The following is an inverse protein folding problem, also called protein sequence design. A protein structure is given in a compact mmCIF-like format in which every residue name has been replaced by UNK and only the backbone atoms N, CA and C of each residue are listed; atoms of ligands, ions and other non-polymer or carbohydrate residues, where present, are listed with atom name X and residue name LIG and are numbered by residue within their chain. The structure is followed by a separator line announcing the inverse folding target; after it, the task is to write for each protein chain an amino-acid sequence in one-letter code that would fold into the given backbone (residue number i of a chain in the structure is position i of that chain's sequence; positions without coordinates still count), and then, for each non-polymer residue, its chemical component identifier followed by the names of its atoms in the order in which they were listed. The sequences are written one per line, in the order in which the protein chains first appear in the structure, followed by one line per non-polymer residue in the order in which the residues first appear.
data_IF_190579961196
#
_entry.id   IF_190579961196
#
_cell.length_a   1.000
_cell.length_b   1.000
_cell.length_c   1.000
_cell.angle_alpha   90.00
_cell.angle_beta   90.00
_cell.angle_gamma   90.00
#
_symmetry.space_group_name_H-M   'P 1'
#
loop_
_entity.id
_entity.type
_entity.pdbx_description
1 polymer ?
#
# COMPACT_ATOMS: atom_id res chain seq x y z
N UNK A 1 -57.96 -23.10 -40.61
CA UNK A 1 -57.95 -24.87 -39.23
C UNK A 1 -57.97 -23.83 -37.94
N UNK A 2 -59.30 -23.96 -37.66
CA UNK A 2 -59.03 -23.75 -35.77
C UNK A 2 -59.50 -24.44 -34.77
N UNK A 3 -58.18 -24.98 -34.44
CA UNK A 3 -58.10 -26.32 -33.45
C UNK A 3 -58.95 -25.71 -32.33
N UNK A 4 -60.18 -25.97 -31.94
CA UNK A 4 -60.78 -25.69 -30.92
C UNK A 4 -60.26 -26.75 -29.70
N UNK A 5 -59.49 -26.29 -28.79
CA UNK A 5 -58.69 -26.97 -28.18
C UNK A 5 -60.24 -27.28 -26.97
N UNK A 6 -60.00 -28.38 -26.42
CA UNK A 6 -60.95 -29.21 -25.49
C UNK A 6 -60.87 -28.45 -23.99
N UNK A 7 -61.85 -28.35 -23.78
CA UNK A 7 -61.99 -28.11 -21.93
C UNK A 7 -61.54 -28.72 -21.15
N UNK A 8 -60.85 -30.29 -21.28
CA UNK A 8 -59.80 -30.44 -20.38
C UNK A 8 -58.82 -30.22 -21.17
N UNK A 9 -58.07 -29.94 -21.87
CA UNK A 9 -57.33 -29.39 -22.79
C UNK A 9 -56.37 -27.93 -22.43
N UNK A 10 -57.62 -26.90 -21.71
CA UNK A 10 -57.64 -26.26 -21.12
C UNK A 10 -56.82 -26.14 -19.79
N UNK A 11 -57.99 -26.81 -19.18
CA UNK A 11 -57.49 -27.05 -17.26
C UNK A 11 -56.46 -27.81 -17.46
N UNK A 12 -55.60 -28.71 -18.54
CA UNK A 12 -54.70 -29.73 -18.19
C UNK A 12 -53.45 -28.39 -17.88
N UNK A 13 -53.64 -28.00 -19.41
CA UNK A 13 -52.65 -26.72 -19.11
C UNK A 13 -52.95 -25.70 -18.02
N UNK A 14 -53.59 -24.99 -17.56
CA UNK A 14 -54.20 -24.59 -16.54
C UNK A 14 -53.09 -24.93 -15.13
N UNK A 15 -53.43 -26.23 -14.58
CA UNK A 15 -53.30 -27.34 -13.80
C UNK A 15 -51.23 -27.14 -13.57
N UNK A 16 -50.94 -27.32 -15.16
CA UNK A 16 -49.80 -27.14 -14.98
C UNK A 16 -48.81 -26.61 -15.27
N UNK A 17 -49.56 -24.94 -15.54
CA UNK A 17 -48.64 -24.04 -15.19
C UNK A 17 -48.90 -23.80 -13.84
N UNK A 18 -50.14 -23.96 -13.16
CA UNK A 18 -50.52 -23.75 -11.57
C UNK A 18 -48.97 -24.53 -11.14
N UNK A 19 -49.10 -25.60 -11.47
CA UNK A 19 -47.94 -26.68 -10.70
C UNK A 19 -46.63 -25.95 -10.86
N UNK A 20 -46.49 -25.73 -12.00
CA UNK A 20 -45.17 -25.02 -12.53
C UNK A 20 -44.88 -23.76 -11.35
N UNK A 21 -45.73 -23.35 -11.00
CA UNK A 21 -45.95 -21.77 -10.63
C UNK A 21 -45.36 -22.30 -9.04
N UNK A 22 -46.58 -23.29 -8.22
CA UNK A 22 -46.39 -23.62 -7.14
C UNK A 22 -44.76 -24.36 -7.11
N UNK A 23 -44.04 -25.03 -7.84
CA UNK A 23 -42.68 -25.33 -7.38
C UNK A 23 -42.25 -23.95 -7.86
N UNK A 24 -41.53 -23.29 -8.69
CA UNK A 24 -40.38 -22.36 -9.13
C UNK A 24 -40.93 -21.06 -7.92
N UNK A 25 -41.82 -20.60 -7.94
CA UNK A 25 -41.86 -19.57 -6.81
C UNK A 25 -41.14 -20.28 -5.58
N UNK A 26 -41.34 -20.79 -4.78
CA UNK A 26 -40.40 -21.46 -3.48
C UNK A 26 -39.12 -21.76 -4.02
N UNK A 27 -39.07 -22.44 -5.07
CA UNK A 27 -37.54 -22.47 -5.62
C UNK A 27 -36.44 -21.32 -5.77
N UNK A 28 -36.89 -19.87 -6.37
CA UNK A 28 -36.65 -18.93 -6.63
C UNK A 28 -36.66 -17.71 -4.72
N UNK A 29 -37.59 -18.11 -4.38
CA UNK A 29 -37.45 -17.85 -3.06
C UNK A 29 -36.40 -18.17 -2.20
N UNK A 30 -36.48 -19.47 -2.21
CA UNK A 30 -35.04 -19.90 -1.34
C UNK A 30 -33.61 -19.45 -2.10
N UNK A 31 -33.91 -19.36 -3.75
CA UNK A 31 -32.51 -18.79 -4.23
C UNK A 31 -32.00 -17.77 -3.72
N UNK A 32 -33.27 -16.82 -3.66
CA UNK A 32 -32.96 -15.20 -3.02
C UNK A 32 -32.94 -15.16 -1.43
N UNK A 33 -32.77 -16.11 -0.75
CA UNK A 33 -32.57 -16.44 0.90
C UNK A 33 -31.24 -17.16 0.81
N UNK A 34 -30.65 -17.36 0.12
CA UNK A 34 -29.02 -17.38 0.07
C UNK A 34 -28.78 -19.19 0.04
N UNK A 35 -29.73 -19.97 -0.31
CA UNK A 35 -30.03 -21.30 -0.23
C UNK A 35 -29.31 -21.74 -1.86
N UNK A 36 -28.22 -22.80 -1.38
CA UNK A 36 -27.31 -23.06 -2.81
C UNK A 36 -27.32 -24.35 -2.77
N UNK A 37 -27.83 -25.06 -3.75
CA UNK A 37 -27.54 -26.40 -4.70
C UNK A 37 -25.94 -26.69 -4.67
N UNK A 38 -25.05 -27.60 -3.62
CA UNK A 38 -24.13 -28.51 -3.29
C UNK A 38 -24.39 -29.70 -4.01
N UNK A 39 -23.81 -29.29 -5.29
CA UNK A 39 -24.13 -30.75 -6.40
C UNK A 39 -22.97 -32.03 -5.82
N UNK A 40 -21.66 -31.09 -5.01
CA UNK A 40 -21.35 -32.76 -4.68
C UNK A 40 -21.48 -33.58 -3.59
N UNK A 41 -22.33 -32.85 -2.99
CA UNK A 41 -22.85 -33.45 -1.43
C UNK A 41 -24.54 -33.95 -1.93
N UNK A 42 -25.14 -33.23 -2.84
CA UNK A 42 -26.24 -33.49 -3.31
C UNK A 42 -27.01 -33.20 -1.95
N UNK A 43 -27.07 -31.48 -1.34
CA UNK A 43 -27.47 -30.87 -0.18
C UNK A 43 -27.57 -29.74 -0.13
N UNK A 44 -28.99 -29.21 0.34
CA UNK A 44 -29.18 -27.48 0.09
C UNK A 44 -27.93 -27.02 1.10
N UNK A 45 -27.41 -25.89 0.70
CA UNK A 45 -26.58 -25.55 1.99
C UNK A 45 -27.05 -23.89 2.16
N UNK A 46 -26.62 -23.13 3.12
CA UNK A 46 -26.85 -21.80 3.08
C UNK A 46 -25.32 -21.25 3.02
N UNK A 47 -25.48 -20.23 2.43
CA UNK A 47 -23.98 -19.27 2.11
C UNK A 47 -23.15 -18.98 3.12
N UNK A 48 -21.80 -18.69 3.07
CA UNK A 48 -21.28 -17.95 4.30
C UNK A 48 -20.98 -16.44 3.44
N UNK A 49 -20.69 -15.73 4.31
CA UNK A 49 -20.45 -14.10 4.64
C UNK A 49 -18.88 -14.10 4.52
N UNK A 50 -17.74 -13.58 3.77
CA UNK A 50 -16.85 -13.24 3.65
C UNK A 50 -16.30 -11.57 3.82
N UNK A 51 -16.17 -10.75 5.00
CA UNK A 51 -15.70 -9.35 4.92
C UNK A 51 -14.08 -9.14 4.31
N UNK A 52 -13.44 -8.60 3.93
CA UNK A 52 -12.02 -8.81 3.58
C UNK A 52 -11.60 -7.35 3.01
N UNK A 53 -10.50 -7.10 3.82
CA UNK A 53 -9.80 -6.22 3.68
C UNK A 53 -8.32 -6.13 3.14
N UNK A 54 -7.98 -5.07 2.41
CA UNK A 54 -6.17 -5.40 2.52
C UNK A 54 -5.62 -3.64 2.00
N UNK A 55 -4.32 -3.88 2.92
CA UNK A 55 -3.27 -2.51 2.58
C UNK A 55 -2.59 -2.93 1.72
N UNK A 56 -2.32 -1.98 0.45
CA UNK A 56 -2.90 -0.86 -0.27
C UNK A 56 -4.28 -2.12 -0.18
N UNK A 57 -5.42 -0.83 -0.07
CA UNK A 57 -7.14 -1.12 -0.90
C UNK A 57 -6.89 -1.34 -2.39
N UNK A 58 -7.57 -1.67 -2.56
CA UNK A 58 -8.34 -1.75 -4.12
C UNK A 58 -7.45 -3.06 -4.91
N UNK A 59 -7.49 -4.50 -4.12
CA UNK A 59 -6.59 -5.34 -4.50
C UNK A 59 -7.97 -6.41 -5.35
N UNK A 60 -7.75 -7.39 -5.80
CA UNK A 60 -8.46 -8.27 -6.70
C UNK A 60 -8.41 -9.50 -5.78
N UNK A 61 -9.85 -9.75 -5.53
CA UNK A 61 -9.91 -10.91 -4.64
C UNK A 61 -10.55 -12.45 -5.63
N UNK A 62 -10.14 -13.36 -5.16
CA UNK A 62 -10.20 -14.70 -5.47
C UNK A 62 -10.27 -15.58 -4.58
N UNK A 63 -11.57 -16.42 -5.48
CA UNK A 63 -12.09 -17.73 -4.80
C UNK A 63 -12.32 -18.35 -5.37
N UNK A 64 -11.06 -19.92 -5.13
CA UNK A 64 -11.23 -21.71 -5.54
C UNK A 64 -10.95 -20.84 -7.66
N UNK A 65 -10.19 -19.94 -7.73
CA UNK A 65 -9.94 -19.32 -8.97
C UNK A 65 -10.71 -18.39 -9.89
N UNK A 66 -11.84 -18.50 -9.20
CA UNK A 66 -13.51 -17.19 -9.10
C UNK A 66 -12.77 -15.95 -9.13
N UNK A 67 -12.77 -15.17 -9.93
CA UNK A 67 -12.36 -13.60 -9.58
C UNK A 67 -14.19 -13.02 -9.57
N UNK A 68 -13.88 -12.27 -8.16
CA UNK A 68 -14.59 -11.83 -7.95
C UNK A 68 -14.77 -9.78 -8.10
N UNK A 69 -16.31 -9.80 -8.67
CA UNK A 69 -16.14 -8.08 -8.98
C UNK A 69 -16.01 -6.96 -8.48
N UNK A 70 -15.60 -7.75 -7.03
CA UNK A 70 -15.66 -6.28 -5.90
C UNK A 70 -14.42 -6.57 -5.82
N UNK A 71 -13.50 -5.00 -5.45
CA UNK A 71 -12.06 -5.10 -4.88
C UNK A 71 -11.53 -4.87 -3.27
N UNK A 72 -10.94 -5.26 -2.93
CA UNK A 72 -11.00 -4.74 -1.39
C UNK A 72 -11.32 -2.90 -0.84
N UNK A 73 -11.79 -2.87 0.13
CA UNK A 73 -12.33 -3.71 1.13
C UNK A 73 -13.93 -4.27 0.46
N UNK A 74 -14.02 -5.41 0.68
CA UNK A 74 -15.22 -6.24 -0.46
C UNK A 74 -15.65 -7.55 0.51
N UNK A 75 -17.60 -7.65 0.65
CA UNK A 75 -18.32 -8.77 0.97
C UNK A 75 -18.46 -9.12 0.23
N UNK A 76 -18.10 -10.41 0.24
CA UNK A 76 -18.87 -11.99 -1.06
C UNK A 76 -19.56 -12.90 0.15
N UNK A 77 -20.75 -12.66 -0.17
CA UNK A 77 -22.01 -13.20 0.70
C UNK A 77 -22.26 -14.91 -0.31
N UNK A 78 -21.62 -15.40 -1.35
CA UNK A 78 -21.86 -15.88 -2.08
C UNK A 78 -21.18 -17.35 -1.74
N UNK A 79 -20.36 -17.52 -0.78
CA UNK A 79 -19.14 -18.29 -0.62
C UNK A 79 -20.15 -19.43 -0.17
N UNK A 80 -19.92 -21.06 -0.40
CA UNK A 80 -20.13 -22.09 0.13
C UNK A 80 -19.57 -22.47 1.07
N UNK A 81 -20.45 -23.75 1.85
CA UNK A 81 -19.73 -24.21 3.28
C UNK A 81 -18.53 -25.33 2.43
N UNK A 82 -17.31 -25.13 2.99
CA UNK A 82 -15.96 -25.73 2.92
C UNK A 82 -15.04 -24.80 2.65
N UNK A 83 -14.07 -26.13 2.01
CA UNK A 83 -12.47 -25.23 2.33
C UNK A 83 -12.24 -24.67 0.95
N UNK A 84 -11.97 -23.30 1.24
CA UNK A 84 -11.78 -22.36 -0.02
C UNK A 84 -10.18 -21.35 -0.35
N UNK A 85 -9.99 -21.91 -1.14
CA UNK A 85 -8.37 -21.07 -1.43
C UNK A 85 -9.03 -19.23 -1.54
N UNK A 86 -8.74 -18.71 -0.69
CA UNK A 86 -8.79 -17.24 -1.47
C UNK A 86 -7.24 -16.49 -1.42
N UNK A 87 -7.24 -16.12 -2.77
CA UNK A 87 -6.05 -15.35 -3.03
C UNK A 87 -6.58 -13.84 -3.38
N UNK A 88 -5.74 -12.67 -2.78
CA UNK A 88 -5.75 -11.19 -2.83
C UNK A 88 -4.17 -11.21 -3.83
N UNK A 89 -4.99 -9.97 -5.06
CA UNK A 89 -3.96 -9.65 -6.16
C UNK A 89 -3.68 -8.24 -6.13
N UNK A 90 -2.43 -7.75 -6.22
CA UNK A 90 -2.23 -6.49 -6.38
C UNK A 90 -1.29 -5.75 -7.35
N UNK A 91 -1.71 -5.29 -8.34
CA UNK A 91 -0.46 -4.98 -9.03
C UNK A 91 0.91 -4.45 -8.62
N UNK A 92 2.06 -4.92 -8.46
CA UNK A 92 3.05 -4.31 -7.62
C UNK A 92 3.33 -4.37 -6.35
N UNK A 93 2.22 -5.81 -5.91
CA UNK A 93 2.46 -6.74 -5.26
C UNK A 93 2.92 -8.13 -5.13
N UNK A 94 2.67 -8.38 -4.11
CA UNK A 94 2.83 -10.02 -3.86
C UNK A 94 1.81 -10.41 -3.77
N UNK A 95 1.59 -11.76 -4.42
CA UNK A 95 -0.04 -12.16 -3.86
C UNK A 95 0.11 -13.14 -2.41
N UNK A 96 -1.14 -12.45 -1.59
CA UNK A 96 -1.25 -13.19 -0.95
C UNK A 96 -2.54 -14.70 -0.78
N UNK A 97 -2.15 -15.20 -0.57
CA UNK A 97 -3.17 -16.97 -0.25
C UNK A 97 -3.70 -17.21 1.60
N UNK A 98 -4.90 -17.98 1.08
CA UNK A 98 -5.28 -18.92 2.36
C UNK A 98 -5.93 -19.54 1.92
N UNK A 99 -6.44 -21.18 2.89
CA UNK A 99 -7.14 -21.62 2.64
C UNK A 99 -8.19 -21.46 4.13
N UNK A 100 -9.21 -21.30 3.55
CA UNK A 100 -10.32 -20.94 4.59
C UNK A 100 -11.23 -21.79 4.70
N UNK A 101 -11.76 -22.45 5.36
CA UNK A 101 -12.78 -23.16 6.29
C UNK A 101 -13.89 -22.44 6.26
N UNK A 102 -15.18 -22.23 5.40
CA UNK A 102 -16.58 -21.82 6.06
C UNK A 102 -17.81 -22.73 6.29
N UNK A 103 -18.82 -22.93 7.53
CA UNK A 103 -19.28 -23.75 8.02
C UNK A 103 -20.64 -22.68 7.09
N UNK A 104 -21.62 -23.52 7.27
CA UNK A 104 -22.89 -22.90 6.66
C UNK A 104 -23.48 -21.84 7.43
N UNK A 105 -23.70 -20.76 6.84
CA UNK A 105 -24.22 -19.26 7.45
C UNK A 105 -23.56 -19.30 8.25
N UNK A 106 -22.07 -18.91 7.92
CA UNK A 106 -21.08 -18.52 8.71
C UNK A 106 -20.95 -17.10 8.87
N UNK A 107 -20.35 -15.76 9.03
CA UNK A 107 -19.94 -14.75 8.88
C UNK A 107 -18.60 -14.47 9.31
N UNK A 108 -17.81 -14.49 8.37
CA UNK A 108 -15.97 -13.93 8.73
C UNK A 108 -15.89 -12.90 8.09
N UNK A 109 -14.72 -12.38 9.15
CA UNK A 109 -14.26 -11.07 8.53
C UNK A 109 -12.86 -11.22 8.93
N UNK A 110 -12.17 -10.80 7.76
CA UNK A 110 -10.51 -10.77 7.87
C UNK A 110 -9.88 -9.22 7.54
N UNK A 111 -8.83 -8.75 7.98
CA UNK A 111 -8.07 -7.86 7.16
C UNK A 111 -8.03 -6.83 8.11
N UNK A 112 -7.33 -5.41 8.35
CA UNK A 112 -6.53 -5.38 6.36
C UNK A 112 -5.28 -6.49 6.72
N UNK A 113 -5.32 -7.11 5.00
CA UNK A 113 -4.34 -7.96 5.22
C UNK A 113 -3.25 -7.22 4.25
N UNK A 114 -2.20 -7.03 4.85
CA UNK A 114 -0.99 -6.37 4.43
C UNK A 114 -0.33 -7.04 3.23
N UNK A 115 -0.41 -5.95 2.19
CA UNK A 115 0.21 -7.06 0.22
C UNK A 115 1.58 -6.05 0.53
N UNK A 116 2.64 -6.90 0.70
CA UNK A 116 4.21 -6.55 0.49
C UNK A 116 4.32 -5.86 -1.14
N UNK A 117 5.19 -5.07 -1.14
CA UNK A 117 5.78 -4.98 -2.49
C UNK A 117 6.38 -5.99 -3.26
N UNK A 118 6.46 -6.10 -4.16
CA UNK A 118 7.05 -7.31 -5.13
C UNK A 118 8.46 -7.11 -5.38
N UNK A 119 8.75 -5.52 -5.45
CA UNK A 119 10.09 -4.54 -5.64
C UNK A 119 11.21 -5.16 -4.64
N UNK A 120 11.99 -5.57 -4.35
CA UNK A 120 12.92 -5.85 -3.76
C UNK A 120 13.91 -4.58 -3.19
N UNK A 121 14.22 -4.15 -1.97
CA UNK A 121 15.03 -3.12 -1.50
C UNK A 121 16.71 -3.73 -1.98
N UNK A 122 17.31 -3.22 -3.01
CA UNK A 122 18.42 -3.64 -3.69
C UNK A 122 19.45 -2.60 -2.75
N UNK A 123 20.41 -3.55 -2.40
CA UNK A 123 21.43 -2.59 -1.52
C UNK A 123 22.50 -1.66 -3.01
N UNK A 124 22.09 -0.52 -3.03
CA UNK A 124 22.94 0.42 -3.62
C UNK A 124 24.57 1.15 -3.63
N UNK A 125 24.63 1.19 -2.45
CA UNK A 125 25.87 1.36 -2.26
C UNK A 125 26.21 1.49 -0.54
N UNK A 126 27.32 1.18 0.46
CA UNK A 126 28.11 0.96 1.33
C UNK A 126 28.42 2.56 1.53
N UNK A 127 27.87 3.15 2.74
CA UNK A 127 28.84 4.69 3.16
C UNK A 127 29.19 4.34 4.35
N UNK A 128 30.13 5.32 4.67
CA UNK A 128 30.90 5.49 6.10
C UNK A 128 30.20 6.59 5.99
N UNK A 129 28.61 7.34 6.33
CA UNK A 129 28.39 8.61 6.58
C UNK A 129 27.69 8.53 8.30
N UNK A 130 28.59 9.86 8.74
CA UNK A 130 28.64 10.53 9.87
C UNK A 130 27.36 11.22 9.92
N UNK A 131 26.97 11.65 9.25
CA UNK A 131 25.63 12.33 9.77
C UNK A 131 24.64 11.82 8.45
N UNK A 132 23.11 11.48 8.58
CA UNK A 132 22.16 11.43 7.51
C UNK A 132 21.19 12.46 8.26
N UNK A 133 20.57 12.70 6.64
CA UNK A 133 18.82 14.07 7.12
C UNK A 133 18.23 13.71 5.59
N UNK A 134 17.48 13.85 6.12
CA UNK A 134 15.90 14.00 5.09
C UNK A 134 15.23 15.13 4.98
N UNK A 135 14.66 15.73 3.78
CA UNK A 135 14.10 16.61 3.77
C UNK A 135 12.56 15.79 3.17
N UNK A 136 11.03 15.37 3.99
CA UNK A 136 10.39 14.84 3.61
C UNK A 136 9.45 15.91 2.54
N UNK A 137 9.40 16.62 2.20
CA UNK A 137 8.82 17.53 1.34
C UNK A 137 9.06 17.31 -0.06
N UNK A 138 10.54 16.99 -0.33
CA UNK A 138 11.23 17.19 -1.34
C UNK A 138 11.28 15.93 -2.08
N UNK A 139 11.40 14.73 -1.13
CA UNK A 139 11.79 13.01 -1.18
C UNK A 139 13.39 13.40 -1.31
N UNK A 140 14.26 14.12 -0.67
CA UNK A 140 15.90 14.59 -1.16
C UNK A 140 16.62 14.10 0.37
N UNK A 141 17.75 13.33 0.46
CA UNK A 141 18.60 12.73 1.45
C UNK A 141 19.82 13.25 1.20
N UNK A 142 20.32 13.69 2.61
CA UNK A 142 21.93 14.22 2.16
C UNK A 142 22.09 13.59 3.54
N UNK A 143 23.46 13.40 3.01
CA UNK A 143 24.56 12.42 3.94
C UNK A 143 25.89 13.08 4.33
N UNK A 144 26.91 12.76 4.96
CA UNK A 144 28.01 13.69 5.21
C UNK A 144 28.98 12.21 5.13
N UNK A 145 30.20 12.69 4.53
CA UNK A 145 30.99 11.44 4.72
C UNK A 145 32.01 11.87 5.19
N UNK A 146 33.24 11.24 5.68
CA UNK A 146 34.70 11.80 6.09
C UNK A 146 35.52 11.21 5.15
N UNK A 147 36.21 11.77 4.06
CA UNK A 147 37.55 11.05 3.26
C UNK A 147 38.47 11.93 3.93
N UNK A 148 39.41 10.92 4.24
CA UNK A 148 40.79 11.44 4.91
C UNK A 148 40.42 12.77 5.88
N UNK A 149 41.10 13.95 5.53
CA UNK A 149 40.95 15.32 5.92
C UNK A 149 39.76 15.73 5.78
N UNK A 150 38.60 15.54 4.59
CA UNK A 150 37.82 16.54 4.47
C UNK A 150 36.55 16.36 4.65
N UNK A 151 35.09 16.59 5.10
CA UNK A 151 33.80 16.70 5.45
C UNK A 151 33.17 16.89 3.87
N UNK A 152 32.27 15.68 3.36
CA UNK A 152 31.79 16.22 2.10
C UNK A 152 30.43 16.00 2.35
N UNK A 153 29.48 17.00 2.33
CA UNK A 153 28.14 16.55 1.94
C UNK A 153 27.51 16.79 1.04
N UNK A 154 26.95 15.44 0.80
CA UNK A 154 26.02 14.74 -0.44
C UNK A 154 24.92 15.15 -0.41
N UNK A 155 24.11 15.00 -1.80
CA UNK A 155 22.88 15.17 -1.30
C UNK A 155 21.86 14.13 -2.39
N UNK A 156 20.74 13.42 -2.25
CA UNK A 156 20.80 12.54 -3.45
C UNK A 156 19.11 12.93 -3.67
N UNK A 157 18.67 12.78 -4.71
CA UNK A 157 17.32 12.77 -4.62
C UNK A 157 16.89 11.65 -5.36
N UNK A 158 15.48 10.94 -4.38
CA UNK A 158 15.61 9.74 -4.67
C UNK A 158 14.56 8.80 -5.63
N UNK A 159 13.83 9.86 -6.70
CA UNK A 159 13.52 9.99 -7.40
C UNK A 159 14.05 9.24 -8.54
N UNK A 160 15.11 9.72 -8.62
CA UNK A 160 16.10 9.30 -10.13
C UNK A 160 17.61 8.67 -9.33
N UNK A 161 17.58 8.61 -8.40
CA UNK A 161 19.11 8.36 -7.71
C UNK A 161 20.33 9.56 -8.00
N UNK A 162 20.00 10.70 -8.56
CA UNK A 162 21.12 11.57 -8.28
C UNK A 162 21.84 12.37 -7.92
N UNK A 163 23.21 11.89 -7.77
CA UNK A 163 23.78 12.45 -6.08
C UNK A 163 24.69 13.47 -6.94
N UNK A 164 24.71 14.79 -5.71
CA UNK A 164 25.12 15.98 -6.14
C UNK A 164 25.87 16.39 -4.46
N UNK A 165 27.70 16.59 -4.95
CA UNK A 165 28.13 17.32 -4.12
C UNK A 165 28.02 18.07 -3.66
N UNK A 166 27.86 18.67 -2.40
CA UNK A 166 26.91 20.17 -1.81
C UNK A 166 27.95 21.23 -1.41
N UNK A 167 28.89 20.75 -0.50
CA UNK A 167 29.88 21.42 0.30
C UNK A 167 31.49 20.04 0.44
N UNK A 168 32.28 20.70 0.36
CA UNK A 168 33.65 20.20 1.18
C UNK A 168 34.16 20.96 2.15
N UNK A 169 34.50 20.63 3.25
CA UNK A 169 34.48 21.44 4.72
C UNK A 169 35.84 20.93 5.04
N UNK A 170 37.00 21.10 5.47
CA UNK A 170 37.97 20.79 6.14
C UNK A 170 37.23 20.11 7.59
N UNK A 171 37.54 18.35 7.62
CA UNK A 171 36.93 17.51 8.89
C UNK A 171 38.26 17.92 10.01
N UNK A 172 37.15 18.75 11.36
CA UNK A 172 37.66 18.35 12.58
C UNK A 172 37.62 17.42 13.53
N UNK A 173 37.92 16.68 14.19
CA UNK A 173 37.89 15.57 15.12
C UNK A 173 37.37 16.28 16.37
N UNK A 174 37.74 16.90 16.81
CA UNK A 174 37.07 17.96 18.29
C UNK A 174 35.85 18.41 17.93
N UNK A 175 35.60 18.53 17.03
CA UNK A 175 33.90 18.97 16.61
C UNK A 175 33.15 18.06 16.45
N UNK A 176 31.81 18.72 16.79
CA UNK A 176 30.48 18.18 16.91
C UNK A 176 29.71 18.59 15.50
N UNK A 177 29.37 17.56 14.49
CA UNK A 177 28.47 17.81 13.37
C UNK A 177 27.00 17.83 13.32
N UNK A 178 26.22 18.89 12.66
CA UNK A 178 25.09 18.75 13.10
C UNK A 178 24.41 19.18 11.35
N UNK A 179 23.61 18.61 10.43
CA UNK A 179 22.87 18.78 9.32
C UNK A 179 21.40 19.55 9.67
N UNK A 180 21.36 20.54 8.82
CA UNK A 180 19.77 20.57 8.94
C UNK A 180 19.62 21.41 7.75
N UNK A 181 18.14 21.30 7.06
CA UNK A 181 17.38 21.77 5.89
C UNK A 181 16.97 23.16 6.17
N UNK A 182 16.79 23.97 5.56
CA UNK A 182 15.42 24.96 5.17
C UNK A 182 14.29 24.41 5.67
N UNK A 183 13.24 25.16 5.82
CA UNK A 183 11.53 24.51 5.65
C UNK A 183 11.52 24.11 4.35
N UNK A 184 11.96 24.96 2.91
CA UNK A 184 11.10 24.38 2.15
C UNK A 184 12.51 23.76 1.45
N UNK A 185 13.42 23.25 1.82
CA UNK A 185 14.31 22.23 0.81
C UNK A 185 15.15 22.76 -0.12
N UNK A 186 15.29 23.87 -0.14
CA UNK A 186 16.33 24.99 -1.39
C UNK A 186 17.53 24.88 -0.31
N UNK A 187 17.92 25.29 0.86
CA UNK A 187 19.01 25.22 1.42
C UNK A 187 19.55 24.03 2.27
N UNK A 188 20.91 23.61 2.89
CA UNK A 188 21.29 22.80 3.76
C UNK A 188 22.12 23.32 4.25
N UNK A 189 22.33 23.62 5.79
CA UNK A 189 23.32 23.82 6.68
C UNK A 189 23.96 22.67 7.24
N UNK A 190 25.46 22.74 7.27
CA UNK A 190 26.10 22.28 8.18
C UNK A 190 26.79 23.23 9.35
N UNK A 191 26.24 23.04 10.69
CA UNK A 191 27.01 23.49 11.72
C UNK A 191 28.12 22.67 12.21
N UNK A 192 29.10 23.51 12.57
CA UNK A 192 30.30 22.60 13.30
C UNK A 192 30.34 23.69 14.46
N UNK A 193 30.09 22.79 15.64
CA UNK A 193 30.72 23.61 17.03
C UNK A 193 32.20 22.70 17.70
N UNK A 194 32.79 23.62 17.87
CA UNK A 194 33.58 23.61 18.89
C UNK A 194 33.64 24.24 19.62
N UNK A 195 33.57 23.57 21.10
CA UNK A 195 33.63 23.87 22.58
C UNK A 195 32.35 25.04 22.46
N UNK A 196 33.00 26.74 22.63
CA UNK A 196 31.53 27.64 22.23
C UNK A 196 31.59 27.88 21.06
N UNK A 197 32.39 28.02 20.09
CA UNK A 197 32.82 28.20 19.39
C UNK A 197 31.47 27.75 18.07
N UNK A 198 30.75 28.26 17.42
CA UNK A 198 29.98 27.75 16.31
C UNK A 198 30.08 28.18 15.01
N UNK A 199 30.38 27.49 13.86
CA UNK A 199 30.94 27.95 12.50
C UNK A 199 29.50 27.45 11.79
N UNK A 200 28.69 28.00 10.83
CA UNK A 200 28.18 27.55 9.97
C UNK A 200 27.95 27.78 8.71
N UNK A 201 28.24 27.03 7.72
CA UNK A 201 27.99 26.72 6.57
C UNK A 201 26.59 25.91 5.67
N UNK A 202 26.17 27.46 5.03
CA UNK A 202 25.14 27.24 4.16
C UNK A 202 25.30 26.89 2.85
N UNK A 203 25.05 26.11 2.47
CA UNK A 203 24.20 25.93 0.54
C UNK A 203 23.26 25.55 -0.30
N UNK A 204 22.85 26.03 -1.08
CA UNK A 204 22.05 25.88 -2.09
C UNK A 204 22.26 24.60 -2.62
N UNK A 205 20.65 23.83 -2.25
CA UNK A 205 20.78 22.18 -2.68
C UNK A 205 20.75 22.55 -4.29
N UNK A 206 20.19 23.45 -5.01
CA UNK A 206 20.14 22.99 -6.36
C UNK A 206 21.41 23.36 -7.23
N UNK A 207 22.61 23.57 -6.81
CA UNK A 207 23.85 24.10 -7.33
C UNK A 207 24.84 23.98 -6.82
N UNK A 208 24.53 23.81 -5.09
CA UNK A 208 25.84 23.82 -3.99
C UNK A 208 26.72 24.93 -4.02
N UNK A 209 26.05 25.75 -4.39
CA UNK A 209 26.60 27.62 -4.19
C UNK A 209 26.34 28.19 -2.85
N UNK A 210 27.65 27.81 -1.65
CA UNK A 210 27.41 28.51 -0.43
C UNK A 210 27.20 29.93 -0.23
N UNK A 211 26.70 30.14 0.74
CA UNK A 211 25.75 31.68 1.10
C UNK A 211 26.55 32.19 1.66
N UNK A 212 27.75 33.25 1.79
CA UNK A 212 28.41 34.12 2.26
C UNK A 212 27.23 34.61 3.66
N UNK A 213 27.79 33.86 4.83
CA UNK A 213 26.52 35.00 5.70
C UNK A 213 27.45 36.00 6.40
N UNK A 214 26.45 37.28 6.37
CA UNK A 214 27.44 38.71 6.81
C UNK A 214 28.12 38.16 7.98
N UNK A 215 29.26 38.62 8.02
CA UNK A 215 29.66 38.37 9.42
C UNK A 215 29.33 39.46 10.57
N UNK A 216 28.85 38.61 11.43
CA UNK A 216 28.54 39.67 12.94
C UNK A 216 29.82 40.30 13.01
N UNK A 217 29.56 41.03 13.68
CA UNK A 217 30.68 42.12 13.74
C UNK A 217 30.81 41.97 15.21
N UNK A 218 31.01 41.57 15.52
CA UNK A 218 31.08 41.34 17.37
C UNK A 218 33.21 41.85 17.88
N UNK A 219 33.65 42.91 17.84
CA UNK A 219 34.09 43.27 18.84
C UNK A 219 35.92 43.64 18.70
N UNK A 220 35.48 44.75 17.60
CA UNK A 220 36.78 45.38 17.40
C UNK A 220 36.23 46.33 18.44
N UNK A 221 36.87 46.07 19.98
CA UNK A 221 37.22 47.02 20.55
C UNK A 221 38.41 46.94 21.09
N UNK A 222 38.85 48.60 20.21
CA UNK A 222 39.92 48.59 20.65
C UNK A 222 41.22 48.74 21.84
N UNK A 223 42.20 48.70 21.90
CA UNK A 223 43.52 49.08 22.73
C UNK A 223 43.32 49.03 24.45
#
# INVERSE_FOLDING_TARGET
MKTDMSKSLRLFLFLLFVAAFLISAPVVVLYTAGYRFDLTHGRIVHTAVLNISSEPRNATVLVDTAMYSDRTPAVLETILPGDHLVRLEKTGYLPWETTLSFESREARVMGPIVLFLEDEPHLQESLSAILVSSHEATNRFAYVTQQSSWLEVWMVEAADSQKKLLMRLPYTSTSTYSLSWSKDGIYIALKEQHGSRQDLSISRVSDGTAIDLPVSAQGVEDT
#
